data_IF_197064532872
#
_entry.id   IF_197064532872
#
_cell.length_a   1.000
_cell.length_b   1.000
_cell.length_c   1.000
_cell.angle_alpha   90.00
_cell.angle_beta   90.00
_cell.angle_gamma   90.00
#
_symmetry.space_group_name_H-M   'P 1'
#
loop_
_entity.id
_entity.type
_entity.pdbx_description
1 polymer ?
#
# COMPACT_ATOMS: atom_id res chain seq x y z
N UNK A 1 13.21 -13.67 -0.28
CA UNK A 1 14.63 -14.96 -0.76
C UNK A 1 13.93 -15.95 0.65
N UNK A 2 14.37 -17.40 -0.21
CA UNK A 2 14.04 -18.71 0.81
C UNK A 2 14.65 -18.69 2.40
N UNK A 3 14.45 -19.32 3.14
CA UNK A 3 15.38 -19.60 4.39
C UNK A 3 15.68 -18.14 5.25
N UNK A 4 14.70 -16.89 4.90
CA UNK A 4 15.03 -16.18 6.05
C UNK A 4 14.40 -16.11 7.19
N UNK A 5 15.35 -15.84 7.90
CA UNK A 5 15.21 -15.51 9.80
C UNK A 5 13.86 -15.68 10.07
N UNK A 6 13.45 -15.88 11.06
CA UNK A 6 11.62 -16.06 11.22
C UNK A 6 11.46 -14.81 12.18
N UNK A 7 10.40 -14.04 11.57
CA UNK A 7 10.35 -12.87 12.51
C UNK A 7 9.06 -12.21 12.21
N UNK A 8 8.43 -11.10 12.78
CA UNK A 8 7.19 -10.39 12.53
C UNK A 8 7.85 -8.85 12.39
N UNK A 9 6.99 -8.68 11.12
CA UNK A 9 7.84 -6.87 10.74
C UNK A 9 6.55 -6.19 10.29
N UNK A 10 6.30 -4.98 11.04
CA UNK A 10 5.11 -4.18 11.13
C UNK A 10 5.77 -3.33 9.15
N UNK A 11 4.22 -3.37 8.50
CA UNK A 11 4.35 -2.43 7.28
C UNK A 11 3.67 -1.66 7.07
N UNK A 12 4.40 -0.25 6.51
CA UNK A 12 3.58 0.40 6.28
C UNK A 12 2.62 0.56 4.81
N UNK A 13 1.86 1.40 4.57
CA UNK A 13 0.96 1.82 3.11
C UNK A 13 2.59 1.90 1.83
N UNK A 14 2.65 0.47 0.80
CA UNK A 14 3.23 0.45 0.05
C UNK A 14 3.37 -0.33 -0.86
N UNK A 15 4.20 -0.66 -1.82
CA UNK A 15 4.10 -1.39 -2.67
C UNK A 15 4.74 -3.20 -2.47
N UNK A 16 4.68 -3.82 -2.52
CA UNK A 16 4.74 -5.71 -2.42
C UNK A 16 5.29 -5.70 -3.82
N UNK A 17 7.03 -6.60 -3.91
CA UNK A 17 6.72 -7.45 -5.52
C UNK A 17 7.12 -8.35 -5.08
N UNK A 18 6.19 -9.30 -5.72
CA UNK A 18 6.66 -10.47 -5.72
C UNK A 18 7.48 -11.09 -6.84
N UNK A 19 8.41 -12.43 -7.10
CA UNK A 19 8.98 -12.51 -7.95
C UNK A 19 8.70 -13.93 -8.00
N UNK A 20 8.01 -14.68 -9.04
CA UNK A 20 8.18 -16.16 -9.27
C UNK A 20 7.84 -16.50 -10.38
N UNK A 21 9.28 -17.35 -10.85
CA UNK A 21 9.61 -18.08 -12.03
C UNK A 21 9.97 -16.34 -12.77
N UNK A 22 10.65 -16.23 -12.31
CA UNK A 22 11.32 -14.82 -13.56
C UNK A 22 10.19 -13.74 -13.82
N UNK A 23 8.80 -13.58 -13.32
CA UNK A 23 8.10 -13.27 -13.43
C UNK A 23 7.51 -12.29 -12.22
N UNK A 24 7.73 -10.70 -12.33
CA UNK A 24 7.72 -9.60 -11.14
C UNK A 24 5.89 -9.80 -11.25
N UNK A 25 5.22 -9.83 -10.02
CA UNK A 25 4.01 -8.74 -9.82
C UNK A 25 3.64 -7.66 -8.61
N UNK A 26 3.37 -6.72 -9.16
CA UNK A 26 3.21 -5.46 -8.26
C UNK A 26 2.12 -5.53 -7.60
N UNK A 27 2.40 -5.40 -6.10
CA UNK A 27 0.95 -4.88 -5.44
C UNK A 27 1.08 -3.62 -4.69
N UNK A 28 -0.32 -2.92 -4.51
CA UNK A 28 -0.24 -1.63 -3.41
C UNK A 28 -0.74 -2.54 -2.28
N UNK A 29 -0.32 -2.30 -0.98
CA UNK A 29 -0.75 -2.11 -0.01
C UNK A 29 -0.76 -1.11 1.20
N UNK A 30 -2.14 -1.40 2.05
CA UNK A 30 -1.96 0.19 2.99
C UNK A 30 -1.78 -0.10 4.29
N UNK A 31 -0.97 -0.90 4.66
CA UNK A 31 -0.32 -1.70 5.97
C UNK A 31 -0.77 -2.75 6.53
N UNK A 32 -0.02 -3.21 7.50
CA UNK A 32 -0.07 -4.26 8.15
C UNK A 32 0.66 -4.86 8.85
N UNK A 33 0.87 -6.47 8.49
CA UNK A 33 2.42 -7.09 8.73
C UNK A 33 2.97 -8.42 8.34
N UNK A 34 4.05 -8.69 8.09
CA UNK A 34 5.02 -9.60 7.71
C UNK A 34 5.09 -10.79 8.63
N UNK A 35 4.77 -11.65 8.44
CA UNK A 35 5.19 -13.21 9.74
C UNK A 35 5.99 -13.69 8.49
N UNK A 36 7.03 -13.89 8.94
CA UNK A 36 8.08 -14.86 8.42
C UNK A 36 8.39 -16.39 9.14
N UNK A 37 7.92 -17.63 8.00
CA UNK A 37 8.27 -18.62 9.20
C UNK A 37 9.46 -19.57 8.41
N UNK A 38 9.69 -20.48 8.35
CA UNK A 38 10.85 -21.09 8.19
C UNK A 38 10.80 -21.24 6.46
N UNK A 39 9.87 -21.71 6.46
CA UNK A 39 9.18 -22.01 4.83
C UNK A 39 8.25 -21.30 4.18
N UNK A 40 7.61 -20.22 4.75
CA UNK A 40 6.62 -19.32 4.71
C UNK A 40 6.28 -17.75 4.87
N UNK A 41 6.05 -17.26 4.17
CA UNK A 41 5.86 -15.84 4.07
C UNK A 41 4.35 -15.63 4.23
N UNK A 42 3.48 -15.21 5.49
CA UNK A 42 2.53 -14.37 5.00
C UNK A 42 2.12 -13.19 5.39
N UNK A 43 1.20 -12.21 4.87
CA UNK A 43 1.00 -10.98 5.03
C UNK A 43 -0.32 -10.69 5.49
N UNK A 44 -0.53 -10.41 6.34
CA UNK A 44 -2.02 -9.95 7.15
C UNK A 44 -2.11 -7.93 6.54
N UNK A 45 -2.73 -7.73 5.77
CA UNK A 45 -3.02 -6.63 5.53
C UNK A 45 -4.23 -5.48 5.37
N UNK A 46 -4.20 -4.83 6.04
CA UNK A 46 -6.08 -3.78 5.50
C UNK A 46 -6.48 -3.87 4.26
N UNK A 47 -5.35 -4.10 3.43
CA UNK A 47 -5.83 -4.02 1.90
C UNK A 47 -4.85 -4.43 0.58
N UNK A 48 -4.85 -5.32 -0.23
CA UNK A 48 -4.36 -5.18 -1.34
C UNK A 48 -5.16 -5.04 -2.66
N UNK A 49 -4.09 -4.79 -3.55
CA UNK A 49 -4.52 -4.77 -5.00
C UNK A 49 -3.44 -5.24 -5.92
N UNK A 50 -3.64 -5.96 -7.14
CA UNK A 50 -2.55 -6.49 -8.14
C UNK A 50 -2.43 -4.39 -8.82
N UNK A 51 -1.64 -5.00 -9.84
CA UNK A 51 -1.24 -3.04 -10.77
C UNK A 51 -2.26 -3.46 -11.67
N UNK A 52 -2.63 -4.51 -12.31
CA UNK A 52 -3.54 -4.48 -13.38
C UNK A 52 -5.16 -4.28 -12.67
N UNK A 53 -5.09 -4.71 -11.39
CA UNK A 53 -6.73 -3.68 -10.56
C UNK A 53 -6.97 -2.95 -10.20
N UNK A 54 -6.06 -2.01 -10.06
CA UNK A 54 -6.05 -0.63 -9.64
C UNK A 54 -6.73 0.54 -10.81
N UNK A 55 -7.79 0.66 -10.45
CA UNK A 55 -8.53 2.03 -10.99
C UNK A 55 -7.74 3.54 -10.74
N UNK A 56 -7.02 3.58 -11.73
CA UNK A 56 -6.15 5.03 -11.68
C UNK A 56 -6.68 6.22 -11.89
N UNK A 57 -8.05 6.17 -12.22
CA UNK A 57 -8.35 7.71 -12.07
C UNK A 57 -9.45 7.62 -10.64
N UNK A 58 -10.13 6.38 -10.32
CA UNK A 58 -10.08 6.46 -8.53
C UNK A 58 -8.95 7.08 -7.95
N UNK A 59 -8.26 6.67 -8.14
CA UNK A 59 -7.33 6.91 -7.52
C UNK A 59 -6.82 7.99 -7.32
N UNK A 60 -6.29 8.68 -8.41
CA UNK A 60 -6.46 10.29 -8.73
C UNK A 60 -7.52 10.98 -8.18
N UNK A 61 -8.50 10.80 -8.22
CA UNK A 61 -9.86 11.63 -7.70
C UNK A 61 -9.49 11.65 -6.14
N UNK A 62 -9.21 10.54 -6.01
CA UNK A 62 -8.88 10.00 -4.13
C UNK A 62 -7.45 10.86 -3.57
N UNK A 63 -6.77 11.45 -4.29
CA UNK A 63 -5.58 12.03 -4.26
C UNK A 63 -5.63 13.32 -4.20
N UNK A 64 -6.33 13.70 -5.03
CA UNK A 64 -6.94 15.15 -5.17
C UNK A 64 -7.99 15.87 -4.00
N UNK A 65 -8.76 14.45 -3.73
CA UNK A 65 -9.37 15.38 -2.82
C UNK A 65 -8.77 15.48 -0.93
N UNK A 66 -7.85 14.41 -0.81
CA UNK A 66 -6.94 14.18 0.32
C UNK A 66 -6.20 15.31 0.61
N UNK A 67 -5.65 16.07 -0.91
CA UNK A 67 -5.13 17.34 -0.99
C UNK A 67 -5.82 18.46 -0.57
N UNK A 68 -6.88 18.51 -1.23
CA UNK A 68 -7.81 19.57 -0.75
C UNK A 68 -8.08 19.39 0.36
N UNK A 69 -8.33 18.66 1.20
CA UNK A 69 -8.31 18.37 2.69
C UNK A 69 -7.75 19.04 3.56
N UNK A 70 -6.67 18.43 2.92
CA UNK A 70 -5.07 19.09 3.69
C UNK A 70 -4.91 20.10 3.70
N UNK A 71 -5.09 21.10 2.59
CA UNK A 71 -5.18 22.71 2.40
C UNK A 71 -6.18 23.26 3.06
N UNK A 72 -7.46 22.61 3.65
CA UNK A 72 -8.25 23.66 3.85
C UNK A 72 -7.89 23.53 5.54
N UNK A 73 -6.91 22.90 5.46
CA UNK A 73 -6.44 23.07 7.35
C UNK A 73 -7.89 23.15 8.09
N UNK A 74 -8.79 22.60 8.77
CA UNK A 74 -9.89 22.63 9.32
C UNK A 74 -9.68 21.66 10.12
N UNK A 75 -9.63 22.79 11.40
CA UNK A 75 -9.19 21.91 12.99
C UNK A 75 -10.03 20.65 13.12
N UNK A 76 -11.48 20.60 12.81
CA UNK A 76 -12.29 19.61 13.03
C UNK A 76 -11.70 17.93 12.42
N UNK A 77 -10.97 18.67 10.74
CA UNK A 77 -10.45 17.53 10.13
C UNK A 77 -9.47 16.51 10.97
N UNK A 78 -9.34 15.36 11.26
CA UNK A 78 -8.39 14.37 11.88
C UNK A 78 -7.28 14.28 10.56
N UNK A 79 -6.08 15.20 10.79
CA UNK A 79 -5.09 15.60 10.11
C UNK A 79 -4.04 13.65 9.84
N UNK A 80 -4.17 13.04 10.48
CA UNK A 80 -3.83 11.78 10.25
C UNK A 80 -4.59 10.92 9.22
N UNK A 81 -5.77 10.84 9.37
CA UNK A 81 -6.69 9.96 8.42
C UNK A 81 -6.47 11.03 6.85
N UNK A 82 -6.01 12.53 6.90
CA UNK A 82 -6.18 13.14 5.86
C UNK A 82 -4.85 12.52 5.09
N UNK A 83 -3.47 12.14 5.91
CA UNK A 83 -2.32 12.04 5.34
C UNK A 83 -2.61 10.53 4.93
N UNK A 84 -3.24 9.25 6.25
CA UNK A 84 -2.86 7.89 5.28
C UNK A 84 -3.79 8.01 4.51
N UNK A 85 -4.60 8.40 4.07
CA UNK A 85 -5.65 8.46 2.82
C UNK A 85 -4.69 9.36 1.31
N UNK A 86 -3.83 9.79 1.77
CA UNK A 86 -3.15 10.41 0.74
C UNK A 86 -2.16 9.81 0.23
N UNK A 87 -1.00 9.06 1.12
CA UNK A 87 -0.20 8.14 0.88
C UNK A 87 -1.12 6.88 0.36
N UNK A 88 -2.39 6.17 0.47
CA UNK A 88 -2.60 5.14 -0.14
C UNK A 88 -3.33 5.81 -1.82
N UNK A 89 -3.49 6.78 -1.86
CA UNK A 89 -3.92 6.96 -3.01
C UNK A 89 -2.69 7.46 -3.43
N UNK A 90 -1.23 7.61 -3.43
CA UNK A 90 -0.84 8.14 -4.04
C UNK A 90 0.16 6.83 -4.45
N UNK A 91 0.33 5.81 -3.44
CA UNK A 91 0.68 4.17 -3.37
C UNK A 91 0.04 3.89 -4.65
N UNK A 92 -1.24 3.83 -5.04
CA UNK A 92 -2.03 3.10 -5.65
C UNK A 92 -1.83 3.72 -7.06
N UNK A 93 -1.49 4.88 -7.39
CA UNK A 93 -0.84 5.52 -8.90
C UNK A 93 0.29 5.21 -9.05
N UNK A 94 1.21 5.01 -7.93
CA UNK A 94 2.73 4.49 -8.12
C UNK A 94 2.73 3.05 -8.59
N UNK A 95 2.12 2.07 -7.91
CA UNK A 95 1.50 0.70 -8.43
C UNK A 95 1.08 0.58 -9.85
N UNK A 96 0.14 1.40 -10.19
CA UNK A 96 -0.78 1.01 -11.25
C UNK A 96 -0.33 1.50 -12.65
N UNK A 97 1.37 1.97 -12.71
CA UNK A 97 2.26 2.18 -13.41
C UNK A 97 3.55 1.28 -13.70
N UNK A 98 3.29 0.29 -12.31
CA UNK A 98 4.01 -0.90 -12.77
C UNK A 98 4.24 -2.31 -13.76
#
# INVERSE_FOLDING_TARGET
MANHIEGIIVLDVGEVKVRKDSQDKYLSISGGYAEIMEDKLELLVESVEKSSEIDSERAKMSMERARTRKSEQDPELNEARIEASLARALNRLRVSKR
#
